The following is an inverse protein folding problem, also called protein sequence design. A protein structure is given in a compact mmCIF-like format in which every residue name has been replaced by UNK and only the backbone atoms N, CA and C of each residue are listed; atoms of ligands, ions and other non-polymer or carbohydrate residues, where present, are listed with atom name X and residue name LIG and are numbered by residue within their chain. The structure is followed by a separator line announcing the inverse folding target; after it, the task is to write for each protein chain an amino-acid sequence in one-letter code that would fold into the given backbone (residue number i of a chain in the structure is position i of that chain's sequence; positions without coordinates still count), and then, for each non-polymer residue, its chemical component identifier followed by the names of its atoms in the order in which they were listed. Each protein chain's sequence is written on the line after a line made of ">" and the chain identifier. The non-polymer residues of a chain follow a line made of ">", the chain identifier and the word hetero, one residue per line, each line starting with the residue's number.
data_IF_932336530232
#
_entry.id   IF_932336530232
#
_cell.length_a   1.000
_cell.length_b   1.000
_cell.length_c   1.000
_cell.angle_alpha   90.00
_cell.angle_beta   90.00
_cell.angle_gamma   90.00
#
_symmetry.space_group_name_H-M   'P 1'
#
loop_
_entity.id
_entity.type
_entity.pdbx_description
1 polymer ?
#
# COMPACT_ATOMS: atom_id res chain seq x y z
N UNK A 1 -53.55 39.60 -52.17
CA UNK A 1 -52.48 38.74 -51.70
C UNK A 1 -52.82 37.78 -50.31
N UNK A 2 -53.33 36.97 -50.66
CA UNK A 2 -53.82 36.08 -49.40
C UNK A 2 -52.88 35.01 -49.54
N UNK A 3 -51.90 35.04 -48.80
CA UNK A 3 -51.02 33.80 -48.46
C UNK A 3 -51.68 33.19 -47.37
N UNK A 4 -52.28 32.09 -47.32
CA UNK A 4 -53.02 31.32 -46.51
C UNK A 4 -51.70 29.87 -45.94
N UNK A 5 -50.72 30.53 -45.11
CA UNK A 5 -50.27 29.70 -44.65
C UNK A 5 -50.54 28.85 -43.88
N UNK A 6 -51.01 27.64 -44.15
CA UNK A 6 -51.34 26.29 -44.46
C UNK A 6 -50.01 25.48 -43.08
N UNK A 7 -50.21 25.76 -41.96
CA UNK A 7 -49.29 25.35 -41.29
C UNK A 7 -49.14 23.89 -40.82
N UNK A 8 -48.26 23.15 -41.69
CA UNK A 8 -48.31 21.57 -42.00
C UNK A 8 -48.18 20.96 -40.44
N UNK A 9 -49.06 20.67 -40.20
CA UNK A 9 -48.88 20.28 -38.51
C UNK A 9 -48.25 19.00 -38.74
N UNK A 10 -48.62 18.47 -40.02
CA UNK A 10 -48.12 16.97 -39.72
C UNK A 10 -46.66 16.72 -40.00
N UNK A 11 -45.86 18.08 -40.56
CA UNK A 11 -44.23 18.25 -40.29
C UNK A 11 -44.13 18.17 -38.92
N UNK A 12 -44.38 18.87 -38.47
CA UNK A 12 -44.26 19.61 -36.81
C UNK A 12 -44.38 18.36 -35.75
N UNK A 13 -45.91 17.33 -36.01
CA UNK A 13 -45.64 16.49 -34.97
C UNK A 13 -44.62 15.25 -35.63
N UNK A 14 -44.09 14.97 -37.03
CA UNK A 14 -43.30 13.97 -37.30
C UNK A 14 -41.95 14.43 -36.52
N UNK A 15 -41.31 15.99 -36.05
CA UNK A 15 -40.36 16.26 -36.56
C UNK A 15 -40.53 16.13 -34.52
N UNK A 16 -41.54 16.36 -34.27
CA UNK A 16 -41.49 16.18 -32.50
C UNK A 16 -41.44 14.53 -32.20
N UNK A 17 -42.19 13.56 -33.01
CA UNK A 17 -42.15 12.61 -32.54
C UNK A 17 -40.67 11.55 -32.69
N UNK A 18 -39.71 12.73 -33.88
CA UNK A 18 -38.19 12.20 -33.99
C UNK A 18 -37.37 12.35 -32.73
N UNK A 19 -37.69 13.88 -32.40
CA UNK A 19 -36.81 14.39 -31.14
C UNK A 19 -36.95 13.75 -30.09
N UNK A 20 -38.34 13.02 -30.02
CA UNK A 20 -38.52 12.41 -28.38
C UNK A 20 -38.29 11.06 -28.32
N UNK A 21 -37.61 10.21 -29.94
CA UNK A 21 -37.37 8.96 -29.79
C UNK A 21 -35.68 9.14 -29.74
N UNK A 22 -34.87 10.31 -30.11
CA UNK A 22 -33.65 10.26 -30.04
C UNK A 22 -33.24 10.71 -28.68
N UNK A 23 -34.29 11.58 -27.74
CA UNK A 23 -34.19 11.95 -26.42
C UNK A 23 -34.34 10.51 -25.37
N UNK A 24 -35.15 9.52 -25.83
CA UNK A 24 -35.28 8.49 -25.23
C UNK A 24 -34.39 7.72 -25.25
N UNK A 25 -33.84 7.82 -26.73
CA UNK A 25 -32.63 6.62 -27.02
C UNK A 25 -31.23 6.72 -26.34
N UNK A 26 -31.10 8.25 -26.03
CA UNK A 26 -30.44 8.97 -25.31
C UNK A 26 -30.15 8.81 -23.64
N UNK A 27 -31.21 8.95 -23.48
CA UNK A 27 -31.59 8.39 -21.82
C UNK A 27 -31.47 7.10 -21.70
N UNK A 28 -31.91 6.26 -22.22
CA UNK A 28 -31.84 4.80 -22.47
C UNK A 28 -30.12 4.19 -22.41
N UNK A 29 -29.94 4.65 -23.34
CA UNK A 29 -28.02 4.77 -23.51
C UNK A 29 -27.42 5.12 -22.38
N UNK A 30 -27.57 6.52 -21.86
CA UNK A 30 -26.73 6.95 -21.03
C UNK A 30 -27.00 6.05 -19.23
N UNK A 31 -28.49 5.80 -18.82
CA UNK A 31 -28.86 5.07 -17.98
C UNK A 31 -28.38 3.52 -17.93
N UNK A 32 -27.85 2.65 -18.63
CA UNK A 32 -27.49 1.69 -19.23
C UNK A 32 -25.63 1.32 -18.93
N UNK A 33 -25.24 2.74 -19.60
CA UNK A 33 -23.97 2.83 -19.34
C UNK A 33 -23.84 3.52 -17.17
N UNK A 34 -24.97 3.89 -17.24
CA UNK A 34 -24.40 4.30 -15.52
C UNK A 34 -24.64 3.32 -14.84
N UNK A 35 -25.64 2.01 -15.13
CA UNK A 35 -25.93 1.11 -14.20
C UNK A 35 -24.70 0.43 -14.36
N UNK A 36 -24.01 0.19 -15.53
CA UNK A 36 -23.19 -0.98 -15.73
C UNK A 36 -21.87 -0.13 -14.75
N UNK A 37 -21.46 0.93 -14.87
CA UNK A 37 -20.38 1.37 -13.66
C UNK A 37 -20.95 1.49 -12.67
N UNK A 38 -22.25 1.41 -11.64
CA UNK A 38 -22.39 1.10 -10.71
C UNK A 38 -22.25 -0.28 -10.10
N UNK A 39 -22.96 -1.44 -11.07
CA UNK A 39 -22.44 -2.36 -10.91
C UNK A 39 -20.76 -2.96 -10.99
N UNK A 40 -20.15 -2.37 -11.85
CA UNK A 40 -18.67 -2.83 -11.47
C UNK A 40 -17.90 -1.80 -10.53
N UNK A 41 -18.24 -1.17 -9.74
CA UNK A 41 -18.11 -0.52 -8.43
C UNK A 41 -18.64 -1.20 -7.09
N UNK A 42 -19.71 -1.94 -7.29
CA UNK A 42 -20.53 -2.61 -6.20
C UNK A 42 -19.28 -3.43 -6.40
N UNK A 43 -19.22 -4.56 -7.26
CA UNK A 43 -18.52 -6.01 -7.43
C UNK A 43 -17.19 -5.40 -6.94
N UNK A 44 -16.51 -4.51 -7.49
CA UNK A 44 -14.98 -4.08 -6.78
C UNK A 44 -14.98 -4.07 -5.24
N UNK A 45 -15.89 -3.68 -5.32
CA UNK A 45 -16.21 -3.07 -3.37
C UNK A 45 -16.41 -3.83 -2.28
N UNK A 46 -17.22 -5.47 -3.18
CA UNK A 46 -17.64 -6.01 -2.15
C UNK A 46 -16.14 -7.25 -2.34
N UNK A 47 -15.66 -7.28 -3.51
CA UNK A 47 -14.57 -7.75 -3.89
C UNK A 47 -13.07 -7.37 -2.56
N UNK A 48 -13.07 -5.98 -2.58
CA UNK A 48 -12.01 -5.31 -1.71
C UNK A 48 -12.23 -5.66 -0.53
N UNK A 49 -13.44 -5.64 -0.34
CA UNK A 49 -13.91 -6.35 1.57
C UNK A 49 -13.68 -7.23 2.26
N UNK A 50 -14.07 -8.52 1.01
CA UNK A 50 -13.35 -9.71 1.28
C UNK A 50 -12.22 -9.83 1.56
N UNK A 51 -11.21 -9.44 0.31
CA UNK A 51 -9.91 -9.08 0.59
C UNK A 51 -9.18 -8.60 1.63
N UNK A 52 -9.92 -7.27 2.33
CA UNK A 52 -9.79 -6.87 4.05
C UNK A 52 -9.82 -8.07 4.94
N UNK A 53 -10.68 -8.43 4.88
CA UNK A 53 -11.36 -9.28 5.61
C UNK A 53 -10.32 -10.73 5.66
N UNK A 54 -10.06 -10.88 4.85
CA UNK A 54 -9.02 -12.14 4.20
C UNK A 54 -7.75 -12.26 5.14
N UNK A 55 -7.21 -10.28 3.99
CA UNK A 55 -5.84 -9.96 5.27
C UNK A 55 -5.98 -10.12 6.76
N UNK A 56 -6.87 -9.16 7.08
CA UNK A 56 -7.40 -9.44 8.69
C UNK A 56 -7.15 -10.83 9.21
N UNK A 57 -8.09 -11.81 8.69
CA UNK A 57 -7.62 -12.94 9.30
C UNK A 57 -6.57 -13.85 9.20
N UNK A 58 -5.78 -13.03 7.92
CA UNK A 58 -4.74 -13.99 8.26
C UNK A 58 -3.73 -13.35 8.74
N UNK A 59 -3.49 -11.99 9.02
CA UNK A 59 -2.88 -11.37 9.95
C UNK A 59 -3.06 -12.49 11.18
N UNK A 60 -4.22 -12.23 11.66
CA UNK A 60 -4.48 -12.89 13.52
C UNK A 60 -4.28 -14.07 13.53
N UNK A 61 -4.20 -15.02 12.55
CA UNK A 61 -3.76 -16.28 12.18
C UNK A 61 -1.90 -16.73 12.54
N UNK A 62 -1.44 -15.78 11.92
CA UNK A 62 0.31 -15.38 11.77
C UNK A 62 0.44 -15.55 12.81
N UNK A 63 -0.32 -14.20 13.72
CA UNK A 63 0.17 -13.62 15.06
C UNK A 63 -0.02 -15.04 16.03
N UNK A 64 -1.03 -15.55 16.17
CA UNK A 64 -0.93 -16.76 16.85
C UNK A 64 -0.04 -18.11 16.90
N UNK A 65 0.37 -18.47 15.60
CA UNK A 65 1.02 -19.30 15.17
C UNK A 65 2.43 -19.43 15.96
N UNK A 66 3.08 -20.66 16.22
CA UNK A 66 4.40 -20.99 16.84
C UNK A 66 5.44 -20.66 15.77
N UNK A 67 6.85 -20.26 16.51
CA UNK A 67 7.33 -20.02 15.98
C UNK A 67 7.87 -20.45 14.39
N UNK A 68 7.64 -22.05 14.71
CA UNK A 68 8.07 -23.24 14.15
C UNK A 68 7.60 -23.55 12.69
N UNK A 69 6.24 -22.95 12.84
CA UNK A 69 5.16 -22.48 11.42
C UNK A 69 5.50 -21.14 10.18
N UNK A 70 5.85 -20.55 11.15
CA UNK A 70 6.13 -19.29 10.19
C UNK A 70 7.13 -19.23 9.37
N UNK A 71 7.69 -20.16 9.27
CA UNK A 71 9.26 -20.11 8.05
C UNK A 71 8.70 -19.91 6.66
N UNK A 72 7.05 -20.30 6.50
CA UNK A 72 6.77 -20.06 5.02
C UNK A 72 5.94 -18.89 5.33
N UNK A 73 5.81 -18.13 5.43
CA UNK A 73 5.08 -16.55 5.60
C UNK A 73 5.35 -15.79 4.06
N UNK A 74 5.47 -16.76 3.48
CA UNK A 74 5.36 -16.37 1.29
C UNK A 74 4.08 -15.76 1.22
N UNK A 75 3.06 -16.52 1.84
CA UNK A 75 1.58 -15.64 1.21
C UNK A 75 1.52 -14.52 1.01
N UNK A 76 1.70 -13.84 2.68
CA UNK A 76 1.55 -12.33 2.99
C UNK A 76 1.99 -11.40 1.96
N UNK A 77 3.56 -11.94 1.60
CA UNK A 77 4.69 -11.22 0.61
C UNK A 77 4.27 -11.15 -0.19
N UNK A 78 3.94 -12.40 -0.84
CA UNK A 78 3.54 -12.55 -2.23
C UNK A 78 2.26 -11.92 -2.63
N UNK A 79 1.34 -11.54 -1.67
CA UNK A 79 -0.05 -11.02 -1.94
C UNK A 79 0.44 -9.10 -2.03
N UNK A 80 1.24 -8.61 -1.01
CA UNK A 80 2.02 -7.57 -1.34
C UNK A 80 2.90 -7.05 -2.68
N UNK A 81 3.27 -8.09 -2.74
CA UNK A 81 3.82 -7.72 -4.12
C UNK A 81 3.32 -7.98 -4.97
N UNK A 82 2.16 -8.37 -5.55
CA UNK A 82 1.32 -8.63 -6.57
C UNK A 82 0.40 -6.82 -6.54
N UNK A 83 -0.04 -6.94 -5.15
CA UNK A 83 -0.96 -5.58 -5.00
C UNK A 83 0.36 -4.18 -5.39
N UNK A 84 1.48 -4.18 -5.27
CA UNK A 84 2.10 -3.69 -5.38
C UNK A 84 2.72 -3.57 -7.32
N UNK A 85 3.03 -4.48 -7.46
CA UNK A 85 2.98 -4.53 -9.33
C UNK A 85 1.32 -3.80 -9.80
N UNK A 86 0.62 -3.85 -9.53
CA UNK A 86 -0.93 -3.44 -9.81
C UNK A 86 -1.07 -1.73 -9.43
N UNK A 87 -0.45 -1.42 -8.00
CA UNK A 87 -0.30 -0.26 -8.14
C UNK A 87 0.36 0.38 -8.95
N UNK A 88 1.75 -0.10 -9.24
CA UNK A 88 2.52 0.36 -10.02
C UNK A 88 2.27 0.88 -11.73
N UNK A 89 2.05 -0.21 -11.89
CA UNK A 89 1.10 -0.16 -13.35
C UNK A 89 -0.42 0.72 -13.56
N UNK A 90 -1.05 0.83 -12.70
CA UNK A 90 -2.13 1.66 -12.44
C UNK A 90 -1.57 2.96 -12.59
N UNK A 91 -0.73 3.25 -11.45
CA UNK A 91 0.16 4.89 -11.22
C UNK A 91 0.42 5.20 -13.00
N UNK A 92 1.54 3.97 -13.49
CA UNK A 92 2.05 4.29 -15.16
C UNK A 92 1.00 4.72 -16.12
N UNK A 93 0.03 4.00 -15.89
CA UNK A 93 -0.92 3.80 -17.70
C UNK A 93 -2.31 4.38 -16.80
N UNK A 94 -2.56 4.97 -15.57
CA UNK A 94 -4.19 5.28 -15.58
C UNK A 94 -3.67 6.84 -14.65
N UNK A 95 -2.70 7.08 -14.31
CA UNK A 95 -2.47 8.01 -14.00
C UNK A 95 -2.80 8.05 -11.65
N UNK A 96 -3.54 9.17 -11.51
CA UNK A 96 -3.95 9.20 -10.05
C UNK A 96 -5.14 9.41 -10.22
N UNK A 97 -5.87 8.03 -10.72
CA UNK A 97 -7.44 8.40 -10.55
C UNK A 97 -7.86 7.83 -9.39
N UNK A 98 -9.00 7.81 -9.21
CA UNK A 98 -9.94 7.27 -7.51
C UNK A 98 -9.83 6.00 -7.31
N UNK A 99 -9.39 5.34 -8.22
CA UNK A 99 -9.36 3.90 -8.41
C UNK A 99 -7.85 3.38 -8.11
N UNK A 100 -6.73 4.56 -8.61
CA UNK A 100 -5.53 3.95 -7.98
C UNK A 100 -5.19 4.67 -6.49
N UNK A 101 -5.74 5.92 -6.58
CA UNK A 101 -5.67 6.39 -5.46
C UNK A 101 -6.56 5.42 -4.10
N UNK A 102 -7.15 4.78 -4.16
CA UNK A 102 -8.05 3.82 -3.21
C UNK A 102 -6.81 2.75 -3.29
N UNK A 103 -6.67 1.87 -3.91
CA UNK A 103 -5.43 0.82 -3.90
C UNK A 103 -4.43 1.25 -3.26
N UNK A 104 -3.60 2.44 -3.57
CA UNK A 104 -2.95 3.25 -2.96
C UNK A 104 -2.95 3.31 -1.40
N UNK A 105 -3.83 3.70 -1.10
CA UNK A 105 -4.62 3.64 0.46
C UNK A 105 -4.39 2.37 0.77
N UNK A 106 -5.17 0.93 0.56
CA UNK A 106 -5.12 -0.03 0.61
C UNK A 106 -4.02 -0.65 1.00
N UNK A 107 -3.05 -0.79 -0.06
CA UNK A 107 -1.77 -0.85 0.09
C UNK A 107 -0.87 -0.44 1.13
N UNK A 108 -0.84 0.71 1.04
CA UNK A 108 -0.20 1.18 2.62
C UNK A 108 -0.79 0.84 4.01
N UNK A 109 -2.05 0.70 3.75
CA UNK A 109 -2.50 -0.26 5.00
C UNK A 109 -1.97 -1.06 5.24
N UNK A 110 -1.71 -2.25 3.95
CA UNK A 110 -1.27 -3.62 4.33
C UNK A 110 0.22 -3.80 4.52
N UNK A 111 0.85 -2.76 4.20
CA UNK A 111 1.99 -2.60 4.15
C UNK A 111 2.48 -2.24 6.12
N UNK A 112 1.59 -1.52 6.43
CA UNK A 112 1.34 -1.14 7.95
C UNK A 112 1.26 -2.29 8.88
N UNK A 113 0.40 -3.37 8.30
CA UNK A 113 -0.09 -4.47 9.38
C UNK A 113 0.80 -5.48 9.03
N UNK A 114 1.54 -5.50 7.65
CA UNK A 114 2.66 -6.40 7.47
C UNK A 114 4.14 -6.17 8.12
N UNK A 115 4.23 -4.61 8.47
CA UNK A 115 5.27 -4.20 9.37
C UNK A 115 5.12 -4.43 10.92
N UNK A 116 4.21 -4.06 11.76
CA UNK A 116 3.56 -4.21 12.79
C UNK A 116 3.82 -6.11 12.56
N UNK A 117 3.31 -6.89 12.06
CA UNK A 117 3.48 -8.11 12.33
C UNK A 117 4.49 -8.77 12.30
N UNK A 118 5.28 -9.01 11.36
CA UNK A 118 6.79 -8.71 10.91
C UNK A 118 7.81 -8.41 12.19
N UNK A 119 7.36 -7.05 12.70
CA UNK A 119 8.55 -6.75 14.14
C UNK A 119 7.90 -7.58 14.84
N UNK A 120 6.59 -8.30 15.17
CA UNK A 120 6.22 -8.91 16.70
C UNK A 120 6.76 -10.21 16.30
N UNK A 121 6.69 -10.29 15.13
CA UNK A 121 7.28 -11.99 14.92
C UNK A 121 8.55 -12.01 15.16
N UNK A 122 9.24 -11.21 14.30
CA UNK A 122 10.77 -11.42 14.43
C UNK A 122 11.07 -11.11 15.96
N UNK A 123 10.51 -10.60 17.19
CA UNK A 123 10.23 -9.86 18.12
C UNK A 123 10.42 -11.41 19.03
N UNK A 124 9.51 -12.40 19.01
CA UNK A 124 8.84 -13.18 19.86
C UNK A 124 9.89 -14.45 19.04
N UNK A 125 10.19 -14.87 17.70
CA UNK A 125 10.40 -15.89 16.97
C UNK A 125 12.04 -15.49 16.88
N UNK A 126 12.83 -14.59 17.55
CA UNK A 126 14.21 -14.10 17.47
C UNK A 126 14.83 -14.28 15.80
N UNK A 127 13.79 -14.20 14.78
CA UNK A 127 14.12 -13.87 13.32
C UNK A 127 14.91 -12.67 13.11
N UNK A 128 15.71 -13.02 12.13
CA UNK A 128 16.79 -11.94 11.62
C UNK A 128 15.91 -11.39 10.73
N UNK A 129 16.13 -10.10 11.04
CA UNK A 129 14.85 -9.37 9.95
C UNK A 129 14.80 -7.43 10.33
N UNK A 130 15.63 -6.78 9.59
CA UNK A 130 16.01 -5.21 9.44
C UNK A 130 14.90 -4.76 8.63
N UNK A 131 14.58 -3.80 8.80
CA UNK A 131 13.20 -3.19 8.68
C UNK A 131 13.71 -1.20 8.66
N UNK A 132 13.15 -0.66 7.22
CA UNK A 132 13.30 0.25 6.91
C UNK A 132 11.76 0.94 6.16
N UNK A 133 11.45 2.10 7.36
CA UNK A 133 10.11 2.57 6.67
C UNK A 133 10.59 3.52 6.07
N UNK A 134 9.98 3.68 4.73
CA UNK A 134 10.63 4.84 3.70
C UNK A 134 9.54 6.08 3.34
N UNK A 135 9.47 7.14 3.60
CA UNK A 135 8.62 8.01 3.70
C UNK A 135 8.84 9.07 2.05
N UNK A 136 8.25 9.19 0.94
CA UNK A 136 8.43 10.28 0.17
C UNK A 136 7.32 10.92 -0.31
N UNK A 137 7.42 11.17 -1.66
CA UNK A 137 6.71 12.27 -1.95
C UNK A 137 6.70 12.29 -3.42
N UNK A 138 6.21 12.70 -4.00
CA UNK A 138 5.83 12.88 -5.90
C UNK A 138 7.35 13.65 -6.38
N UNK A 139 7.36 13.45 -7.35
CA UNK A 139 8.69 13.95 -7.90
C UNK A 139 9.13 15.63 -7.75
N UNK A 140 8.04 16.08 -8.21
CA UNK A 140 7.89 17.48 -7.76
C UNK A 140 7.93 17.96 -6.23
N UNK A 141 7.78 17.53 -5.68
CA UNK A 141 8.06 18.02 -4.55
C UNK A 141 9.34 17.03 -3.80
N UNK A 142 9.55 16.58 -4.37
CA UNK A 142 11.18 15.47 -3.66
C UNK A 142 11.76 15.11 -4.87
N UNK A 143 13.21 15.90 -5.15
CA UNK A 143 13.52 15.48 -6.26
C UNK A 143 14.22 14.33 -6.15
N UNK A 144 14.92 14.03 -4.69
CA UNK A 144 15.90 12.69 -4.33
C UNK A 144 14.75 11.58 -4.22
N UNK A 145 13.82 11.43 -3.96
CA UNK A 145 12.61 10.20 -3.78
C UNK A 145 12.76 8.97 -4.47
N UNK A 146 12.50 9.59 -5.65
CA UNK A 146 13.15 8.46 -6.89
C UNK A 146 13.66 7.37 -6.72
N UNK A 147 15.56 8.61 -6.49
CA UNK A 147 16.80 8.28 -6.40
C UNK A 147 16.79 6.98 -5.02
N UNK A 148 16.04 7.80 -4.00
CA UNK A 148 16.25 6.58 -2.77
C UNK A 148 15.83 5.41 -3.19
N UNK A 149 14.57 5.81 -3.62
CA UNK A 149 13.86 3.87 -3.99
C UNK A 149 14.47 3.05 -4.56
N UNK A 150 15.10 4.02 -5.92
CA UNK A 150 16.31 2.85 -6.35
C UNK A 150 17.47 2.07 -5.54
N UNK A 151 17.75 2.79 -4.20
CA UNK A 151 19.22 2.91 -3.62
C UNK A 151 18.39 1.27 -2.81
N UNK A 152 17.20 1.80 -2.31
CA UNK A 152 16.38 0.65 -0.98
C UNK A 152 15.87 -0.75 -1.86
N UNK A 153 15.51 -0.61 -3.35
CA UNK A 153 15.05 -2.03 -3.81
C UNK A 153 16.40 -2.76 -4.02
N UNK A 154 17.83 -2.02 -4.65
CA UNK A 154 18.99 -3.22 -4.69
C UNK A 154 19.32 -3.12 -3.48
N UNK A 155 19.04 -2.49 -1.87
CA UNK A 155 19.38 -2.77 -0.58
C UNK A 155 18.43 -4.70 -0.31
N UNK A 156 17.44 -4.00 -0.81
CA UNK A 156 16.75 -5.38 -0.22
C UNK A 156 16.81 -6.56 -1.48
N UNK A 157 17.10 -6.30 -2.66
CA UNK A 157 17.63 -7.24 -3.89
C UNK A 157 18.77 -7.99 -2.75
N UNK A 158 19.66 -7.37 -2.70
CA UNK A 158 21.14 -7.68 -2.05
C UNK A 158 20.45 -8.62 -0.69
N UNK A 159 19.65 -7.81 0.26
CA UNK A 159 19.62 -8.43 1.50
C UNK A 159 17.78 -8.88 1.92
N UNK A 160 17.73 -10.42 1.52
CA UNK A 160 16.23 -11.27 1.63
C UNK A 160 15.26 -10.38 2.95
N UNK A 161 16.35 -10.53 3.99
CA UNK A 161 15.96 -10.89 5.48
C UNK A 161 15.41 -8.86 5.53
N UNK A 162 15.53 -8.16 4.95
CA UNK A 162 15.59 -6.50 4.75
C UNK A 162 14.00 -6.44 4.48
N UNK A 163 13.43 -5.95 4.80
CA UNK A 163 12.00 -5.43 4.51
C UNK A 163 12.29 -3.77 4.89
N UNK A 164 11.40 -3.34 3.79
CA UNK A 164 11.29 -1.47 3.08
C UNK A 164 9.52 -2.05 2.88
N UNK A 165 9.35 -0.80 3.97
CA UNK A 165 7.91 -0.28 3.64
C UNK A 165 7.95 1.30 3.29
N UNK A 166 7.14 1.32 2.03
CA UNK A 166 7.17 2.75 1.32
C UNK A 166 5.81 3.38 1.31
N UNK A 167 5.98 4.63 1.95
CA UNK A 167 4.55 5.67 2.19
C UNK A 167 4.67 7.06 1.45
N UNK A 168 3.63 7.10 0.97
CA UNK A 168 3.68 8.32 0.38
C UNK A 168 3.16 9.52 1.83
N UNK A 169 3.76 10.59 1.65
CA UNK A 169 3.78 11.39 2.24
C UNK A 169 2.49 12.43 2.31
N UNK A 170 1.71 12.38 1.00
CA UNK A 170 0.65 13.34 0.90
C UNK A 170 -0.86 12.52 0.84
N UNK A 171 -0.64 11.10 1.35
CA UNK A 171 -1.75 10.55 0.84
C UNK A 171 -2.60 10.45 2.22
N UNK A 172 -4.00 10.79 2.08
CA UNK A 172 -5.23 11.01 3.22
C UNK A 172 -5.35 9.85 3.60
N UNK A 173 -4.74 9.26 4.63
CA UNK A 173 -5.04 8.25 5.74
C UNK A 173 -4.39 8.05 6.75
N UNK A 174 -5.38 7.95 8.03
CA UNK A 174 -5.24 8.21 9.25
C UNK A 174 -4.19 7.67 9.77
N UNK A 175 -4.00 6.16 9.55
CA UNK A 175 -2.45 5.80 9.68
C UNK A 175 -1.44 6.30 9.24
N UNK A 176 -1.01 6.81 8.09
CA UNK A 176 0.21 7.03 7.83
C UNK A 176 0.23 8.34 8.32
N UNK A 177 -0.62 9.20 8.31
CA UNK A 177 -0.81 10.45 9.39
C UNK A 177 -0.07 10.29 10.79
N UNK A 178 -0.29 9.20 11.21
CA UNK A 178 -0.01 9.00 12.82
C UNK A 178 1.39 8.37 12.51
N UNK A 179 1.69 7.89 11.61
CA UNK A 179 3.46 7.50 11.69
C UNK A 179 4.43 8.64 11.14
N UNK A 180 3.68 9.33 10.54
CA UNK A 180 4.27 10.88 10.54
C UNK A 180 4.73 11.31 11.65
N UNK A 181 3.32 11.88 12.51
CA UNK A 181 3.57 12.35 13.79
C UNK A 181 4.51 11.21 14.68
N UNK A 182 4.41 10.04 14.82
CA UNK A 182 5.01 9.22 15.69
C UNK A 182 6.49 9.78 15.42
N UNK A 183 7.07 9.85 14.20
CA UNK A 183 8.64 9.84 14.05
C UNK A 183 8.71 11.32 13.52
N UNK A 184 7.82 11.84 13.63
CA UNK A 184 7.60 13.68 13.71
C UNK A 184 8.71 13.55 11.93
N UNK A 185 7.96 13.07 11.35
CA UNK A 185 7.97 13.75 9.62
C UNK A 185 7.74 14.78 8.84
N UNK A 186 8.30 15.24 8.80
CA UNK A 186 8.01 16.93 7.88
C UNK A 186 8.18 16.37 6.27
N UNK A 187 7.29 17.30 5.70
CA UNK A 187 7.59 17.51 3.91
C UNK A 187 8.87 17.46 3.48
N UNK A 188 9.54 19.31 4.23
CA UNK A 188 10.39 20.12 3.70
C UNK A 188 11.84 19.07 3.88
N UNK A 189 11.53 17.44 4.61
CA UNK A 189 12.49 16.68 5.36
C UNK A 189 12.40 15.58 4.66
N UNK A 190 11.86 15.08 2.91
CA UNK A 190 11.97 14.16 2.26
C UNK A 190 13.29 14.17 1.58
N UNK A 191 13.43 12.97 0.87
CA UNK A 191 12.78 11.46 1.13
C UNK A 191 13.73 11.01 3.15
N UNK A 192 12.48 10.97 3.98
CA UNK A 192 13.22 10.15 5.34
C UNK A 192 13.10 8.54 5.46
N UNK A 193 13.65 8.14 6.03
CA UNK A 193 14.06 6.70 6.71
C UNK A 193 13.73 6.49 8.15
N UNK A 194 13.23 5.53 8.53
CA UNK A 194 13.39 4.90 9.96
C UNK A 194 13.91 3.99 9.91
N UNK A 195 15.25 3.77 10.41
CA UNK A 195 15.83 2.25 10.70
C UNK A 195 16.46 2.65 12.50
N UNK A 196 15.44 1.12 12.95
CA UNK A 196 15.54 1.20 14.50
C UNK A 196 15.42 2.02 14.64
N UNK A 197 14.32 2.34 14.83
CA UNK A 197 13.68 4.08 15.18
C UNK A 197 14.09 5.36 15.06
N UNK A 198 15.76 4.83 14.42
CA UNK A 198 16.25 6.39 14.16
C UNK A 198 15.60 7.30 12.83
N UNK A 199 15.70 8.58 12.84
CA UNK A 199 15.15 9.05 11.72
C UNK A 199 16.22 9.94 11.20
N UNK A 200 16.80 9.49 9.70
CA UNK A 200 17.12 9.58 8.57
C UNK A 200 16.59 10.56 8.00
N UNK A 201 17.25 11.96 7.32
CA UNK A 201 16.37 12.51 6.72
C UNK A 201 17.09 13.18 5.44
N UNK A 202 16.81 13.25 4.16
CA UNK A 202 17.29 13.46 2.87
C UNK A 202 18.37 12.13 1.99
N UNK A 203 18.69 12.58 0.91
CA UNK A 203 18.99 11.12 0.76
C UNK A 203 20.07 10.50 1.48
N UNK A 204 20.45 9.22 1.15
CA UNK A 204 21.26 8.52 1.91
C UNK A 204 21.77 7.49 0.83
N UNK A 205 22.87 7.46 0.95
CA UNK A 205 23.87 6.31 -0.13
C UNK A 205 23.97 4.98 0.46
N UNK A 206 24.02 4.07 -0.67
CA UNK A 206 24.16 2.72 -0.73
C UNK A 206 24.88 2.21 0.18
N UNK A 207 26.23 3.08 0.56
CA UNK A 207 27.23 2.39 1.68
C UNK A 207 26.86 2.43 2.86
N UNK A 208 26.30 3.80 3.59
CA UNK A 208 25.41 4.28 4.37
C UNK A 208 24.37 3.60 5.26
N UNK A 209 23.27 3.18 3.95
CA UNK A 209 22.25 2.07 4.62
C UNK A 209 22.42 0.54 4.72
N UNK A 210 23.83 -0.02 3.81
CA UNK A 210 24.00 -1.19 4.24
C UNK A 210 25.09 -1.10 5.72
N UNK A 211 25.37 0.02 5.61
CA UNK A 211 26.31 -0.12 7.04
C UNK A 211 25.42 -0.25 8.43
N UNK A 212 24.26 0.30 8.23
CA UNK A 212 23.04 0.29 9.31
C UNK A 212 22.21 -0.61 9.39
N UNK A 213 21.92 -1.09 8.35
CA UNK A 213 21.30 -2.39 7.95
C UNK A 213 22.06 -3.62 8.44
N UNK A 214 23.14 -4.07 8.15
CA UNK A 214 23.91 -4.60 9.12
C UNK A 214 24.20 -4.78 10.52
N UNK A 215 24.45 -3.47 11.20
CA UNK A 215 24.36 -2.63 12.39
C UNK A 215 23.36 -3.26 12.97
N UNK A 216 22.19 -3.49 12.56
CA UNK A 216 20.99 -3.75 13.02
C UNK A 216 20.74 -5.25 12.95
N UNK A 217 20.98 -5.89 11.43
CA UNK A 217 21.09 -7.55 12.29
C UNK A 217 22.07 -7.88 13.66
N UNK A 218 23.36 -7.78 13.51
CA UNK A 218 24.29 -7.57 14.75
C UNK A 218 23.67 -6.97 16.26
N UNK A 219 22.88 -5.73 16.51
CA UNK A 219 22.04 -5.64 17.45
C UNK A 219 20.77 -6.42 17.72
N UNK A 220 20.26 -7.43 17.01
CA UNK A 220 19.28 -8.74 17.05
C UNK A 220 20.33 -9.92 17.17
N UNK A 221 21.49 -9.93 16.90
CA UNK A 221 21.94 -11.30 17.57
C UNK A 221 22.46 -11.25 19.11
N UNK A 222 22.87 -10.07 19.44
CA UNK A 222 23.10 -9.62 20.82
C UNK A 222 22.14 -9.81 22.35
N UNK A 223 20.97 -9.13 21.40
CA UNK A 223 19.05 -9.36 21.70
C UNK A 223 19.30 -10.43 22.40
N UNK A 224 19.12 -11.56 21.28
CA UNK A 224 18.79 -12.96 21.19
C UNK A 224 19.87 -13.57 22.11
N UNK A 225 20.84 -13.11 22.47
CA UNK A 225 21.94 -14.09 23.03
C UNK A 225 21.59 -14.13 24.78
N UNK A 226 21.27 -12.12 25.34
CA UNK A 226 21.30 -12.08 26.62
C UNK A 226 20.03 -12.94 27.03
N UNK A 227 19.07 -13.27 25.91
CA UNK A 227 17.75 -14.02 26.85
C UNK A 227 17.48 -15.26 26.67
N UNK A 228 18.61 -15.86 26.47
CA UNK A 228 18.89 -17.09 26.77
C UNK A 228 19.04 -17.76 28.35
N UNK A 229 18.15 -18.42 28.88
CA UNK A 229 18.00 -18.33 30.22
C UNK A 229 19.14 -19.63 30.41
N UNK A 230 20.32 -19.21 31.68
CA UNK A 230 21.37 -19.59 32.08
C UNK A 230 21.05 -20.91 32.31
N UNK A 231 21.13 -21.93 31.96
CA UNK A 231 20.90 -23.20 32.15
C UNK A 231 22.57 -23.68 32.95
N UNK A 232 22.46 -23.34 34.19
CA UNK A 232 23.50 -23.74 34.96
C UNK A 232 23.10 -23.71 36.50
N UNK A 233 23.54 -24.84 36.82
CA UNK A 233 23.79 -25.14 38.28
C UNK A 233 22.72 -25.57 38.66
N UNK A 234 22.36 -27.07 38.55
CA UNK A 234 22.34 -28.25 39.72
C UNK A 234 22.64 -29.41 39.15
N UNK A 235 23.75 -29.97 39.11
CA UNK A 235 24.37 -31.26 38.93
C UNK A 235 25.79 -30.66 40.34
N UNK A 236 25.24 -31.35 41.70
CA UNK A 236 25.98 -31.93 42.99
C UNK A 236 24.94 -32.08 44.19
N UNK A 237 24.20 -33.23 44.96
CA UNK A 237 25.36 -33.36 45.81
C UNK A 237 24.48 -34.15 46.40
N UNK A 238 24.48 -35.28 46.55
CA UNK A 238 24.35 -36.43 47.35
C UNK A 238 23.26 -38.19 46.72
#
# INVERSE_FOLDING_TARGET
>A
MNDNNHIDWKKYLIVFLFTVALFMTASYVSNYFSNKKVDQLKTIQDSISIDILSSETQFSLLSELSCKNISDSSVLSGELAELGNKLEWGQQNLGMTDTVLYLKKYYSLLEIKDYLLTKKISARCKTKSAFILYFYTTAENCSECEKQGLVLSALRDKYPELRVYSFDYSIDLSAVKSMLQIYKIEDTKLPALVIDEDVLTGFRGMDELESRVKESFKFQEVKSEETKPTKEANKKTI
#
